data_IF_142333072935
#
_entry.id   IF_142333072935
#
_cell.length_a   1.000
_cell.length_b   1.000
_cell.length_c   1.000
_cell.angle_alpha   90.00
_cell.angle_beta   90.00
_cell.angle_gamma   90.00
#
_symmetry.space_group_name_H-M   'P 1'
#
loop_
_entity.id
_entity.type
_entity.pdbx_description
1 polymer ?
#
# COMPACT_ATOMS: atom_id res chain seq x y z
N UNK A 1 -0.69 -11.00 -1.33
CA UNK A 1 -1.35 -10.00 -1.89
C UNK A 1 -3.06 -10.14 -1.69
N UNK A 2 -3.92 -8.78 -1.05
CA UNK A 2 -5.12 -8.98 -1.02
C UNK A 2 -6.21 -9.67 -1.82
N UNK A 3 -7.34 -10.43 -1.52
CA UNK A 3 -7.70 -10.79 -2.67
C UNK A 3 -8.71 -10.53 -3.58
N UNK A 4 -9.34 -9.19 -3.14
CA UNK A 4 -10.49 -8.43 -3.80
C UNK A 4 -9.20 -7.27 -4.57
N UNK A 5 -8.11 -6.87 -4.24
CA UNK A 5 -7.40 -6.04 -5.17
C UNK A 5 -6.63 -7.26 -6.74
N UNK A 6 -5.99 -8.04 -6.08
CA UNK A 6 -6.35 -9.50 -7.00
C UNK A 6 -7.04 -9.37 -8.17
N UNK A 7 -8.42 -9.30 -7.87
CA UNK A 7 -9.16 -9.82 -8.86
C UNK A 7 -9.88 -8.57 -8.76
N UNK A 8 -9.81 -7.13 -8.80
CA UNK A 8 -10.03 -5.69 -9.71
C UNK A 8 -8.76 -5.58 -10.17
N UNK A 9 -7.57 -6.00 -9.59
CA UNK A 9 -6.46 -5.16 -10.81
C UNK A 9 -6.21 -6.30 -11.62
N UNK A 10 -5.56 -7.44 -11.34
CA UNK A 10 -5.04 -8.59 -12.27
C UNK A 10 -5.94 -9.24 -13.47
N UNK A 11 -7.03 -8.77 -13.77
CA UNK A 11 -8.15 -9.59 -14.34
C UNK A 11 -8.95 -8.72 -15.38
N UNK A 12 -8.62 -8.65 -16.86
CA UNK A 12 -7.39 -8.66 -17.22
C UNK A 12 -6.43 -8.11 -16.69
N UNK A 13 -5.12 -8.24 -16.18
CA UNK A 13 -3.60 -7.18 -16.23
C UNK A 13 -3.80 -6.57 -17.15
N UNK A 14 -3.12 -5.44 -16.53
CA UNK A 14 -2.48 -4.43 -17.50
C UNK A 14 -1.52 -4.56 -18.32
N UNK A 15 -1.49 -4.43 -19.90
CA UNK A 15 -0.54 -4.90 -20.95
C UNK A 15 0.72 -4.29 -20.88
N UNK A 16 0.83 -3.23 -19.80
CA UNK A 16 2.29 -2.48 -19.58
C UNK A 16 2.52 -2.61 -17.82
N UNK A 17 3.24 -2.32 -17.58
CA UNK A 17 3.96 -2.28 -16.22
C UNK A 17 2.93 -0.78 -15.75
N UNK A 18 3.22 0.25 -16.48
CA UNK A 18 2.31 1.13 -15.85
C UNK A 18 1.01 1.07 -16.30
N UNK A 19 0.41 0.30 -16.95
CA UNK A 19 -1.22 0.18 -16.78
C UNK A 19 -1.77 -0.55 -15.98
N UNK A 20 -0.79 -1.30 -15.48
CA UNK A 20 -0.52 -2.52 -14.24
C UNK A 20 -0.64 -1.33 -12.71
N UNK A 21 0.08 -0.85 -12.88
CA UNK A 21 0.53 0.36 -11.69
C UNK A 21 -0.71 1.17 -11.56
N UNK A 22 -0.91 1.99 -12.42
CA UNK A 22 -2.18 3.18 -12.59
C UNK A 22 -3.41 1.94 -12.45
N UNK A 23 -3.94 0.90 -11.91
CA UNK A 23 -4.68 0.19 -11.42
C UNK A 23 -4.89 -0.21 -10.04
N UNK A 24 -3.22 -0.46 -9.65
CA UNK A 24 -3.08 -0.37 -8.68
C UNK A 24 -2.95 1.29 -7.48
N UNK A 25 -3.17 1.95 -8.19
CA UNK A 25 -3.00 3.56 -7.84
C UNK A 25 -4.77 3.91 -7.71
N UNK A 26 -5.25 3.31 -8.67
CA UNK A 26 -6.81 3.80 -8.65
C UNK A 26 -7.62 2.57 -8.14
N UNK A 27 -7.13 1.31 -7.39
CA UNK A 27 -7.49 0.76 -6.13
C UNK A 27 -6.91 1.25 -4.77
N UNK A 28 -5.77 1.69 -4.75
CA UNK A 28 -5.24 2.47 -3.36
C UNK A 28 -6.11 3.61 -3.05
N UNK A 29 -6.57 4.04 -4.36
CA UNK A 29 -7.45 5.67 -3.57
C UNK A 29 -9.09 4.96 -3.48
N UNK A 30 -9.47 4.13 -4.39
CA UNK A 30 -10.82 3.42 -3.54
C UNK A 30 -10.64 3.11 -2.60
N UNK A 31 -10.15 2.64 -2.13
CA UNK A 31 -10.12 1.68 -0.86
C UNK A 31 -9.90 2.39 0.43
N UNK A 32 -8.83 3.30 0.20
CA UNK A 32 -8.21 4.44 1.26
C UNK A 32 -9.48 5.34 1.40
N UNK A 33 -9.96 5.61 0.37
CA UNK A 33 -10.81 7.39 0.66
C UNK A 33 -11.94 7.08 0.36
N UNK A 34 -12.37 5.97 -0.88
CA UNK A 34 -14.04 6.34 -0.71
C UNK A 34 -14.97 5.24 -0.41
N UNK A 35 -14.25 3.88 -0.29
CA UNK A 35 -14.92 2.68 -0.08
C UNK A 35 -15.35 2.88 1.84
N UNK A 36 -16.24 3.16 2.14
CA UNK A 36 -16.46 2.78 4.07
C UNK A 36 -16.35 1.44 4.44
N UNK A 37 -15.43 0.88 5.24
CA UNK A 37 -15.62 -0.74 5.64
C UNK A 37 -15.97 -0.88 7.00
N UNK A 38 -16.80 -1.59 6.78
CA UNK A 38 -17.82 -2.52 7.92
C UNK A 38 -16.85 -2.77 9.58
N UNK A 39 -15.75 -3.34 9.18
CA UNK A 39 -14.79 -3.67 10.06
C UNK A 39 -14.22 -2.15 11.33
N UNK A 40 -14.18 -1.10 10.45
CA UNK A 40 -13.89 0.25 11.07
C UNK A 40 -15.04 1.08 11.40
N UNK A 41 -16.06 0.57 11.74
CA UNK A 41 -17.40 1.27 11.57
C UNK A 41 -17.88 2.05 10.51
N UNK A 42 -17.71 1.94 9.29
CA UNK A 42 -18.12 2.06 8.23
C UNK A 42 -17.16 3.57 7.80
N UNK A 43 -16.03 3.86 8.77
CA UNK A 43 -15.09 4.87 7.83
C UNK A 43 -13.91 4.08 7.01
N UNK A 44 -13.40 4.92 6.11
CA UNK A 44 -12.55 5.21 5.54
C UNK A 44 -11.18 4.87 5.68
N UNK A 45 -10.12 3.87 5.19
CA UNK A 45 -9.31 4.04 6.38
C UNK A 45 -8.03 5.43 5.70
N UNK A 46 -8.29 6.60 5.37
CA UNK A 46 -7.32 7.40 5.37
C UNK A 46 -7.74 8.15 6.71
N UNK A 47 -9.26 8.08 6.96
CA UNK A 47 -9.84 8.62 8.31
C UNK A 47 -8.87 8.52 9.10
N UNK A 48 -8.65 7.47 9.48
CA UNK A 48 -7.89 6.37 11.22
C UNK A 48 -6.80 6.30 10.59
N UNK A 49 -6.16 6.37 9.63
CA UNK A 49 -4.32 6.20 9.67
C UNK A 49 -3.69 7.34 10.06
N UNK A 50 -2.63 7.50 11.00
CA UNK A 50 -1.60 8.71 11.12
C UNK A 50 -0.13 8.21 11.00
N UNK A 51 0.77 8.69 10.50
CA UNK A 51 1.84 8.25 10.03
C UNK A 51 2.99 8.58 11.52
N UNK A 52 3.97 7.08 11.52
CA UNK A 52 4.19 6.91 13.15
C UNK A 52 5.26 8.13 12.81
N UNK A 53 5.30 8.91 14.14
CA UNK A 53 6.63 9.95 14.32
C UNK A 53 7.97 9.03 14.61
N UNK A 54 8.06 7.77 14.69
CA UNK A 54 9.29 7.25 15.36
C UNK A 54 9.86 6.79 13.78
N UNK A 55 11.17 7.22 13.87
CA UNK A 55 12.11 6.84 12.86
C UNK A 55 12.58 5.59 12.71
N UNK A 56 12.05 5.19 11.54
CA UNK A 56 12.22 3.64 11.47
C UNK A 56 13.94 3.45 10.99
N UNK A 57 14.00 2.44 12.27
CA UNK A 57 15.78 2.19 12.52
C UNK A 57 16.28 1.90 11.34
N UNK A 58 17.04 2.76 10.58
CA UNK A 58 17.81 2.37 9.29
C UNK A 58 19.57 1.34 9.77
N UNK A 59 19.51 -0.02 9.47
CA UNK A 59 20.22 -0.67 10.44
C UNK A 59 21.21 0.22 9.83
N UNK A 60 21.61 1.22 11.10
CA UNK A 60 23.50 1.42 10.65
C UNK A 60 24.11 0.27 10.58
N UNK A 61 24.51 -0.59 10.75
CA UNK A 61 25.40 -2.14 10.70
C UNK A 61 25.72 -2.56 9.74
N UNK A 62 25.75 -1.81 8.62
CA UNK A 62 26.08 -2.34 7.26
C UNK A 62 28.04 -1.56 7.09
N UNK A 63 27.98 -0.05 7.89
CA UNK A 63 29.61 0.59 7.91
C UNK A 63 30.52 -0.05 8.99
N UNK A 64 30.13 -1.23 9.58
CA UNK A 64 30.70 -1.46 10.45
C UNK A 64 31.40 -2.93 9.75
N UNK A 65 30.98 -3.42 8.39
CA UNK A 65 31.38 -4.74 8.53
C UNK A 65 32.83 -4.60 6.78
N UNK A 66 32.89 -3.50 6.75
CA UNK A 66 33.62 -3.01 5.42
C UNK A 66 34.74 -2.54 6.13
N UNK A 67 35.30 -2.62 7.49
CA UNK A 67 36.43 -1.80 8.15
C UNK A 67 37.11 -3.33 8.88
N UNK A 68 37.03 -4.28 8.20
CA UNK A 68 37.66 -5.45 8.73
C UNK A 68 38.74 -6.64 7.62
#
# INVERSE_FOLDING_TARGET
MHLTLKKETTRPPGRTFLQQQARFDEFVSEFNRERPHEAIGMKVPADLYSASARLRRDNQDENARQSR
#
